data_IF_394433798929
#
_entry.id   IF_394433798929
#
_cell.length_a   1.000
_cell.length_b   1.000
_cell.length_c   1.000
_cell.angle_alpha   90.00
_cell.angle_beta   90.00
_cell.angle_gamma   90.00
#
_symmetry.space_group_name_H-M   'P 1'
#
loop_
_entity.id
_entity.type
_entity.pdbx_description
1 polymer ?
#
# COMPACT_ATOMS: atom_id res chain seq x y z
N UNK A 1 -12.19 15.09 -28.20
CA UNK A 1 -10.68 14.59 -27.56
C UNK A 1 -10.10 15.32 -26.19
N UNK A 2 -9.79 16.32 -26.77
CA UNK A 2 -9.07 17.12 -25.81
C UNK A 2 -10.12 17.19 -24.07
N UNK A 3 -11.67 17.61 -24.59
CA UNK A 3 -12.34 17.54 -23.64
C UNK A 3 -12.51 16.47 -22.77
N UNK A 4 -12.66 15.10 -23.72
CA UNK A 4 -12.46 13.86 -22.79
C UNK A 4 -11.58 14.02 -21.74
N UNK A 5 -10.28 14.36 -22.44
CA UNK A 5 -8.82 14.13 -22.14
C UNK A 5 -9.03 15.14 -20.63
N UNK A 6 -9.49 16.29 -20.45
CA UNK A 6 -9.61 17.05 -19.17
C UNK A 6 -10.81 16.38 -18.18
N UNK A 7 -11.87 15.77 -18.78
CA UNK A 7 -12.44 15.28 -17.90
C UNK A 7 -12.35 14.49 -17.36
N UNK A 8 -11.32 12.94 -18.18
CA UNK A 8 -10.92 11.99 -17.44
C UNK A 8 -10.02 12.53 -16.49
N UNK A 9 -9.19 13.52 -16.62
CA UNK A 9 -8.18 14.29 -15.78
C UNK A 9 -8.49 14.97 -14.30
N UNK A 10 -10.08 15.54 -14.84
CA UNK A 10 -10.67 16.13 -13.51
C UNK A 10 -11.79 14.85 -12.64
N UNK A 11 -11.60 14.14 -13.14
CA UNK A 11 -12.69 12.72 -12.49
C UNK A 11 -11.55 11.90 -11.69
N UNK A 12 -10.37 11.76 -12.29
CA UNK A 12 -9.23 11.38 -11.87
C UNK A 12 -8.83 12.01 -10.16
N UNK A 13 -8.45 13.25 -11.01
CA UNK A 13 -8.34 14.32 -9.21
C UNK A 13 -9.50 14.64 -8.71
N UNK A 14 -10.98 14.29 -8.74
CA UNK A 14 -11.83 14.79 -8.30
C UNK A 14 -11.95 13.16 -7.66
N UNK A 15 -11.76 12.19 -8.03
CA UNK A 15 -12.45 10.85 -7.60
C UNK A 15 -10.71 10.04 -6.66
N UNK A 16 -9.76 10.44 -6.65
CA UNK A 16 -8.37 10.09 -6.45
C UNK A 16 -8.88 10.69 -5.24
N UNK A 17 -9.18 11.90 -5.29
CA UNK A 17 -8.86 12.76 -3.80
C UNK A 17 -10.03 12.16 -2.45
N UNK A 18 -10.66 11.02 -2.47
CA UNK A 18 -10.95 10.43 -1.40
C UNK A 18 -10.25 9.37 -1.26
N UNK A 19 -9.37 9.90 -0.59
CA UNK A 19 -8.10 9.62 -0.42
C UNK A 19 -8.07 8.72 0.91
N UNK A 20 -9.50 9.73 1.75
CA UNK A 20 -9.59 8.52 2.87
C UNK A 20 -10.27 6.95 2.47
N UNK A 21 -10.93 7.03 1.16
CA UNK A 21 -11.97 6.16 0.14
C UNK A 21 -10.78 5.07 -0.12
N UNK A 22 -9.15 5.77 -0.73
CA UNK A 22 -8.35 4.44 -1.07
C UNK A 22 -7.38 3.98 0.29
N UNK A 23 -7.79 4.76 1.36
CA UNK A 23 -6.87 4.56 2.17
C UNK A 23 -8.11 3.24 2.52
N UNK A 24 -9.09 3.42 3.18
CA UNK A 24 -9.62 2.44 3.66
C UNK A 24 -10.02 0.99 2.68
N UNK A 25 -10.05 1.02 1.35
CA UNK A 25 -10.14 0.23 0.46
C UNK A 25 -8.62 -0.80 0.83
N UNK A 26 -7.15 -0.02 0.38
CA UNK A 26 -6.16 -0.76 0.85
C UNK A 26 -6.01 -1.37 2.32
N UNK A 27 -6.21 -0.52 3.40
CA UNK A 27 -5.97 -0.97 4.48
C UNK A 27 -6.42 -2.13 4.90
N UNK A 28 -8.54 -1.97 4.43
CA UNK A 28 -9.25 -3.24 4.90
C UNK A 28 -8.50 -4.27 3.81
N UNK A 29 -8.25 -4.62 2.96
CA UNK A 29 -7.82 -5.59 2.16
C UNK A 29 -6.24 -6.06 2.87
N UNK A 30 -5.25 -5.05 3.64
CA UNK A 30 -4.21 -5.30 3.76
C UNK A 30 -4.26 -6.48 5.45
N UNK A 31 -5.42 -5.68 5.83
CA UNK A 31 -5.52 -6.79 7.57
C UNK A 31 -6.14 -7.48 6.93
N UNK A 32 -7.22 -7.75 6.24
CA UNK A 32 -8.04 -8.82 6.02
C UNK A 32 -6.49 -10.32 5.79
N UNK A 33 -5.55 -9.60 5.03
CA UNK A 33 -4.46 -10.60 4.72
C UNK A 33 -3.97 -10.54 5.80
N UNK A 34 -3.51 -9.82 6.65
CA UNK A 34 -2.75 -9.93 8.04
C UNK A 34 -3.25 -11.21 8.72
N UNK A 35 -4.94 -10.63 9.08
CA UNK A 35 -4.90 -11.46 9.90
C UNK A 35 -5.36 -13.03 9.12
N UNK A 36 -5.68 -13.66 8.19
CA UNK A 36 -5.56 -14.76 7.54
C UNK A 36 -4.41 -15.67 7.70
N UNK A 37 -3.05 -14.89 7.59
CA UNK A 37 -1.67 -14.93 7.77
C UNK A 37 -1.82 -15.64 9.17
N UNK A 38 -2.10 -14.84 10.07
CA UNK A 38 -2.17 -15.29 11.61
C UNK A 38 -3.07 -16.42 11.80
N UNK A 39 -4.00 -16.65 11.48
CA UNK A 39 -4.69 -17.61 11.72
C UNK A 39 -4.01 -19.21 10.53
N UNK A 40 -3.56 -18.69 9.89
CA UNK A 40 -2.88 -19.74 8.74
C UNK A 40 -1.44 -20.24 9.76
N UNK A 41 -0.74 -19.35 10.17
CA UNK A 41 0.21 -19.41 10.62
C UNK A 41 -0.17 -20.52 12.33
N UNK A 42 -0.69 -19.87 12.68
CA UNK A 42 -1.13 -20.84 14.35
C UNK A 42 -1.69 -22.58 13.62
N UNK A 43 -2.96 -22.10 12.42
CA UNK A 43 -3.20 -23.64 11.91
C UNK A 43 -2.16 -24.50 11.59
N UNK A 44 -1.47 -23.95 10.84
CA UNK A 44 -0.41 -24.66 10.06
C UNK A 44 0.44 -25.44 11.26
N UNK A 45 0.83 -24.57 12.13
CA UNK A 45 1.92 -24.75 13.49
C UNK A 45 1.15 -26.05 13.87
N UNK A 46 -0.01 -26.03 14.25
CA UNK A 46 -0.78 -27.00 14.96
C UNK A 46 -0.80 -28.62 14.66
N UNK A 47 -0.96 -28.41 12.78
CA UNK A 47 -1.14 -30.31 12.10
C UNK A 47 0.36 -29.96 11.76
N UNK A 48 1.28 -29.16 12.20
CA UNK A 48 2.44 -30.21 12.07
C UNK A 48 3.05 -29.64 10.49
N UNK A 49 3.00 -28.50 9.93
CA UNK A 49 3.04 -28.40 8.75
C UNK A 49 4.21 -28.47 7.92
N UNK A 50 5.41 -28.24 6.87
CA UNK A 50 6.14 -28.45 6.73
C UNK A 50 6.87 -26.91 6.51
N UNK A 51 8.00 -26.90 6.93
CA UNK A 51 8.61 -25.70 6.86
C UNK A 51 8.33 -25.21 5.24
N UNK A 52 8.48 -25.35 4.71
CA UNK A 52 8.31 -24.69 3.35
C UNK A 52 6.61 -23.70 3.67
N UNK A 53 5.65 -24.48 3.95
CA UNK A 53 4.24 -23.89 3.91
C UNK A 53 4.54 -22.93 4.72
N UNK A 54 4.95 -23.04 6.33
CA UNK A 54 5.12 -22.24 7.30
C UNK A 54 5.86 -21.02 6.84
N UNK A 55 6.86 -21.41 6.02
CA UNK A 55 7.92 -19.88 5.08
C UNK A 55 7.08 -19.22 4.51
N UNK A 56 6.21 -19.37 3.67
CA UNK A 56 5.71 -19.11 2.76
C UNK A 56 4.15 -18.00 3.41
N UNK A 57 3.80 -18.68 4.07
CA UNK A 57 2.43 -17.76 5.03
C UNK A 57 3.79 -16.61 5.31
N UNK A 58 4.98 -17.01 6.50
CA UNK A 58 5.58 -15.78 7.11
C UNK A 58 6.11 -14.64 6.10
N UNK A 59 6.44 -15.37 4.64
CA UNK A 59 6.80 -14.39 3.65
C UNK A 59 5.40 -13.44 3.42
N UNK A 60 4.31 -14.32 3.36
CA UNK A 60 3.66 -13.19 2.81
C UNK A 60 3.14 -12.15 4.01
N UNK A 61 3.10 -12.59 5.02
CA UNK A 61 2.94 -11.16 6.18
C UNK A 61 3.68 -10.39 6.16
N UNK A 62 5.30 -10.79 5.53
CA UNK A 62 6.22 -10.05 6.35
C UNK A 62 6.15 -8.95 5.10
N UNK A 63 5.40 -9.01 3.85
CA UNK A 63 5.59 -8.54 2.66
C UNK A 63 3.97 -7.78 2.57
N UNK A 64 3.26 -8.46 3.46
CA UNK A 64 1.57 -7.08 3.93
C UNK A 64 2.32 -6.21 4.80
N UNK A 65 3.22 -6.61 5.66
CA UNK A 65 3.70 -5.27 6.96
C UNK A 65 4.32 -4.32 5.99
N UNK A 66 4.88 -4.61 5.34
CA UNK A 66 5.63 -3.63 4.38
C UNK A 66 5.20 -2.66 3.24
N UNK A 67 4.27 -3.61 2.52
CA UNK A 67 3.54 -2.76 1.84
C UNK A 67 2.04 -1.55 2.33
N UNK A 68 2.22 -2.30 3.72
CA UNK A 68 1.43 -1.45 4.59
C UNK A 68 2.14 0.09 4.87
N UNK A 69 3.67 -0.23 5.04
CA UNK A 69 4.11 0.97 5.78
C UNK A 69 4.51 1.97 4.26
N UNK A 70 4.68 1.42 3.12
CA UNK A 70 4.84 1.64 2.02
C UNK A 70 3.80 2.70 1.36
N UNK A 71 2.40 2.49 1.60
CA UNK A 71 1.39 2.86 1.41
C UNK A 71 1.15 4.25 2.35
N UNK A 72 1.51 4.17 3.27
CA UNK A 72 1.51 4.67 4.42
C UNK A 72 2.41 6.21 4.04
N UNK A 73 3.82 5.64 4.11
CA UNK A 73 4.88 6.83 3.45
C UNK A 73 4.33 7.52 2.19
N UNK A 74 3.67 6.74 1.29
CA UNK A 74 3.21 7.49 -0.09
C UNK A 74 2.22 8.41 0.42
N UNK A 75 0.87 7.84 0.98
CA UNK A 75 -0.03 8.88 1.53
C UNK A 75 0.06 10.03 2.22
N UNK A 76 1.22 10.30 3.64
CA UNK A 76 2.03 10.95 4.16
C UNK A 76 2.66 12.12 2.81
N UNK A 77 3.20 11.17 1.59
CA UNK A 77 4.23 12.64 0.64
C UNK A 77 2.65 13.20 -0.09
N UNK A 78 1.88 12.18 -0.43
CA UNK A 78 0.50 12.91 -1.31
C UNK A 78 -0.17 13.85 -0.17
N UNK A 79 -0.29 13.54 1.40
CA UNK A 79 -0.92 14.90 1.81
C UNK A 79 -0.17 16.12 1.97
N UNK A 80 1.13 15.96 2.16
CA UNK A 80 1.80 17.15 1.87
C UNK A 80 2.38 17.89 0.81
N UNK A 81 1.69 17.12 -0.79
CA UNK A 81 1.62 17.91 -1.53
C UNK A 81 0.10 18.64 -1.77
N UNK A 82 -0.41 17.88 -1.39
CA UNK A 82 -2.22 18.54 -1.17
C UNK A 82 -2.12 19.62 -0.24
N UNK A 83 -1.19 19.87 0.71
CA UNK A 83 -1.73 21.04 1.39
C UNK A 83 -0.48 22.14 1.38
N UNK A 84 0.00 21.74 0.12
CA UNK A 84 0.67 23.10 -0.54
C UNK A 84 1.97 23.43 0.31
N UNK A 85 2.72 22.82 1.21
CA UNK A 85 3.60 22.67 1.87
C UNK A 85 4.78 22.01 1.21
N UNK A 86 6.08 22.46 1.22
CA UNK A 86 6.71 21.88 0.79
C UNK A 86 7.41 20.64 1.48
N UNK A 87 7.42 19.52 0.85
CA UNK A 87 7.30 18.04 2.07
C UNK A 87 8.59 18.71 2.60
N UNK A 88 8.86 17.70 3.52
CA UNK A 88 10.14 17.52 4.39
C UNK A 88 11.10 16.41 2.97
N UNK A 89 10.15 15.67 2.33
CA UNK A 89 10.64 14.97 1.40
C UNK A 89 11.03 15.84 -0.07
N UNK A 90 12.23 15.81 -0.36
CA UNK A 90 12.26 16.22 -1.39
C UNK A 90 12.11 15.29 -3.04
N UNK A 91 11.59 16.08 -3.76
CA UNK A 91 11.22 15.31 -4.89
C UNK A 91 12.08 13.79 -5.77
N UNK A 92 13.62 14.27 -5.06
CA UNK A 92 14.35 12.71 -5.19
C UNK A 92 13.91 12.05 -4.22
N UNK A 93 13.54 12.12 -2.84
CA UNK A 93 13.06 10.96 -2.11
C UNK A 93 11.98 10.41 -2.29
N UNK A 94 10.88 11.23 -2.96
CA UNK A 94 9.54 10.39 -3.75
C UNK A 94 10.40 9.99 -5.05
N UNK A 95 10.62 10.08 -5.61
CA UNK A 95 11.40 9.07 -6.35
C UNK A 95 11.92 8.15 -6.27
N UNK A 96 12.65 7.91 -5.50
CA UNK A 96 13.59 6.47 -4.43
C UNK A 96 12.77 5.66 -3.52
N UNK A 97 11.43 6.17 -2.98
CA UNK A 97 10.17 5.66 -2.90
C UNK A 97 9.36 4.86 -3.79
N UNK A 98 9.14 5.84 -4.83
CA UNK A 98 8.50 4.99 -6.45
C UNK A 98 9.44 3.88 -6.64
N UNK A 99 10.81 3.73 -6.85
CA UNK A 99 11.46 3.02 -6.77
C UNK A 99 12.00 1.76 -6.20
N UNK A 100 11.64 1.82 -4.94
CA UNK A 100 11.62 1.12 -3.82
C UNK A 100 10.55 0.06 -4.19
N UNK A 101 9.20 0.69 -4.43
CA UNK A 101 8.08 -0.30 -4.98
C UNK A 101 8.26 -0.85 -5.54
N UNK A 102 8.82 -0.24 -6.79
CA UNK A 102 8.85 -1.07 -8.00
C UNK A 102 9.52 -2.01 -8.40
N UNK A 103 10.88 -1.85 -7.12
CA UNK A 103 11.83 -2.73 -7.13
C UNK A 103 11.44 -4.42 -6.59
N UNK A 104 9.84 -4.08 -5.88
CA UNK A 104 9.45 -5.01 -4.82
C UNK A 104 8.62 -6.16 -5.82
#
# INVERSE_FOLDING_TARGET
MEQAQQNTAQELTAQAIPQQAVEDACFHSLGLIGRNCEYLEQHLARVGADAQSLQAVSDISAATAKLERTINELLSALEFLRAGQPPKLYPLDLCELLQQVAAQ
#
